data_IF_404651862799
#
_entry.id   IF_404651862799
#
_cell.length_a   1.000
_cell.length_b   1.000
_cell.length_c   1.000
_cell.angle_alpha   90.00
_cell.angle_beta   90.00
_cell.angle_gamma   90.00
#
_symmetry.space_group_name_H-M   'P 1'
#
loop_
_entity.id
_entity.type
_entity.pdbx_description
1 polymer ?
#
# COMPACT_ATOMS: atom_id res chain seq x y z
N UNK A 1 -20.84 37.60 -9.67
CA UNK A 1 -19.65 37.52 -8.45
C UNK A 1 -19.09 36.29 -9.13
N UNK A 2 -17.84 36.05 -8.91
CA UNK A 2 -17.06 34.86 -9.09
C UNK A 2 -17.17 34.05 -7.64
N UNK A 3 -17.52 32.81 -8.11
CA UNK A 3 -17.31 32.34 -6.54
C UNK A 3 -16.04 31.58 -6.37
N UNK A 4 -15.23 32.22 -5.73
CA UNK A 4 -13.81 31.47 -5.61
C UNK A 4 -14.40 29.63 -5.13
N UNK A 5 -13.48 28.92 -6.16
CA UNK A 5 -13.68 27.60 -5.06
C UNK A 5 -12.53 27.54 -4.22
N UNK A 6 -12.92 27.70 -2.89
CA UNK A 6 -12.34 26.82 -1.91
C UNK A 6 -11.86 25.88 -2.64
N UNK A 7 -10.45 25.31 -2.89
CA UNK A 7 -10.07 24.34 -3.71
C UNK A 7 -10.65 23.25 -2.94
N UNK A 8 -11.07 22.00 -3.11
CA UNK A 8 -11.48 20.79 -2.76
C UNK A 8 -10.26 19.86 -2.57
N UNK A 9 -9.85 19.88 -1.41
CA UNK A 9 -8.35 19.60 -1.20
C UNK A 9 -9.10 18.01 -1.47
N UNK A 10 -8.27 16.82 -1.60
CA UNK A 10 -8.39 15.39 -1.85
C UNK A 10 -8.32 14.91 -0.52
N UNK A 11 -9.00 14.05 0.17
CA UNK A 11 -8.77 13.44 1.72
C UNK A 11 -7.52 12.30 1.57
N UNK A 12 -6.62 12.85 2.88
CA UNK A 12 -4.95 11.88 2.60
C UNK A 12 -5.15 10.69 2.25
N UNK A 13 -6.44 10.03 2.57
CA UNK A 13 -6.64 8.40 2.46
C UNK A 13 -6.43 8.16 0.90
N UNK A 14 -7.26 9.07 0.36
CA UNK A 14 -7.69 8.75 -1.55
C UNK A 14 -6.86 9.28 -2.29
N UNK A 15 -6.11 10.32 -1.93
CA UNK A 15 -4.83 10.56 -2.53
C UNK A 15 -4.21 9.36 -2.26
N UNK A 16 -3.57 8.79 -1.22
CA UNK A 16 -2.54 7.43 -0.85
C UNK A 16 -2.82 6.41 -1.62
N UNK A 17 -4.46 6.12 -1.77
CA UNK A 17 -4.17 5.04 -2.39
C UNK A 17 -4.25 5.37 -4.02
N UNK A 18 -4.11 6.65 -4.62
CA UNK A 18 -3.84 7.00 -6.00
C UNK A 18 -2.61 6.21 -5.90
N UNK A 19 -1.31 7.39 -5.23
CA UNK A 19 -0.08 6.71 -5.33
C UNK A 19 -0.11 5.12 -5.28
N UNK A 20 -0.97 4.44 -4.59
CA UNK A 20 -0.43 2.79 -4.12
C UNK A 20 -1.40 2.66 -5.27
N UNK A 21 -1.94 2.90 -6.17
CA UNK A 21 -2.82 2.24 -7.60
C UNK A 21 -1.58 2.80 -8.54
N UNK A 22 -0.82 3.59 -8.21
CA UNK A 22 0.31 3.97 -9.37
C UNK A 22 1.65 3.37 -9.46
N UNK A 23 1.60 2.00 -8.54
CA UNK A 23 2.90 1.30 -8.16
C UNK A 23 2.40 0.40 -9.65
N UNK A 24 1.59 0.20 -10.45
CA UNK A 24 1.26 -0.84 -10.86
C UNK A 24 1.00 0.27 -12.69
N UNK A 25 1.62 1.16 -12.55
CA UNK A 25 1.28 2.18 -13.51
C UNK A 25 2.51 1.73 -14.66
N UNK A 26 2.51 1.73 -16.39
CA UNK A 26 3.40 1.30 -17.06
C UNK A 26 4.69 1.68 -17.03
N UNK A 27 4.55 2.81 -16.42
CA UNK A 27 5.82 3.89 -16.59
C UNK A 27 6.58 3.45 -15.58
N UNK A 28 8.01 2.99 -15.77
CA UNK A 28 8.85 3.11 -14.92
C UNK A 28 8.90 4.37 -13.49
N UNK A 29 9.06 5.34 -14.61
CA UNK A 29 9.50 6.67 -13.98
C UNK A 29 7.92 7.50 -13.09
N UNK A 30 6.92 6.59 -13.34
CA UNK A 30 5.64 6.61 -12.38
C UNK A 30 5.43 5.73 -11.48
N UNK A 31 6.11 4.76 -11.44
CA UNK A 31 6.19 4.00 -10.41
C UNK A 31 7.25 4.11 -9.28
N UNK A 32 8.54 4.73 -9.89
CA UNK A 32 9.13 4.42 -9.32
C UNK A 32 9.10 6.16 -8.58
N UNK A 33 8.43 7.03 -8.47
CA UNK A 33 8.31 7.92 -8.18
C UNK A 33 6.76 8.19 -6.77
N UNK A 34 6.31 7.45 -7.73
CA UNK A 34 5.24 7.05 -6.19
C UNK A 34 5.59 5.70 -5.39
N UNK A 35 6.32 5.20 -5.73
CA UNK A 35 7.25 4.30 -4.40
C UNK A 35 8.07 5.37 -3.60
N UNK A 36 8.84 6.53 -4.42
CA UNK A 36 9.15 7.40 -3.03
C UNK A 36 8.29 7.71 -2.58
N UNK A 37 7.69 8.63 -2.94
CA UNK A 37 6.38 8.85 -2.42
C UNK A 37 5.91 8.41 -0.93
N UNK A 38 5.34 7.33 -1.54
CA UNK A 38 4.70 6.42 -0.27
C UNK A 38 5.51 6.02 0.88
N UNK A 39 7.27 5.73 0.45
CA UNK A 39 8.32 5.74 1.81
C UNK A 39 8.45 7.26 2.50
N UNK A 40 8.04 8.32 1.87
CA UNK A 40 7.97 9.31 2.83
C UNK A 40 6.51 9.36 3.63
N UNK A 41 5.25 8.89 2.68
CA UNK A 41 3.86 8.63 3.66
C UNK A 41 4.75 7.96 4.71
N UNK A 42 4.94 6.71 4.53
CA UNK A 42 4.75 5.95 5.43
C UNK A 42 5.91 6.09 6.57
N UNK A 43 6.61 7.17 6.55
CA UNK A 43 8.05 7.56 7.91
C UNK A 43 6.72 8.68 7.88
N UNK A 44 5.36 9.01 7.74
CA UNK A 44 5.12 10.25 8.52
C UNK A 44 3.34 9.93 8.94
N UNK A 45 2.95 8.48 8.50
CA UNK A 45 1.80 8.09 8.79
C UNK A 45 1.84 6.27 8.53
N UNK A 46 2.43 5.35 8.91
CA UNK A 46 2.55 4.02 8.54
C UNK A 46 1.11 3.47 8.60
N UNK A 47 0.28 3.68 9.37
CA UNK A 47 -0.85 2.86 9.75
C UNK A 47 -2.05 3.60 8.57
N UNK A 48 -1.89 4.79 7.67
CA UNK A 48 -2.41 4.97 6.91
C UNK A 48 -2.16 4.28 5.67
N UNK A 49 -1.15 4.27 5.85
CA UNK A 49 -0.15 3.55 4.28
C UNK A 49 -0.47 2.37 4.61
N UNK A 50 -0.51 1.41 5.31
CA UNK A 50 -1.46 0.46 5.42
C UNK A 50 -2.42 -0.09 5.06
N UNK A 51 -3.29 0.89 5.65
CA UNK A 51 -5.14 0.18 5.25
C UNK A 51 -4.99 0.76 3.88
N UNK A 52 -4.60 1.94 3.58
CA UNK A 52 -4.60 1.83 1.65
C UNK A 52 -3.98 0.98 0.55
N UNK A 53 -2.65 0.49 1.41
CA UNK A 53 -2.06 -0.66 0.70
C UNK A 53 -2.90 -2.15 1.02
N UNK A 54 -3.25 -2.22 1.32
CA UNK A 54 -4.48 -3.26 2.12
C UNK A 54 -5.90 -3.21 1.84
N UNK A 55 -6.75 -2.10 1.16
CA UNK A 55 -7.71 -2.05 0.32
C UNK A 55 -7.47 -1.80 -1.32
N UNK A 56 -6.66 -1.38 -1.77
CA UNK A 56 -5.94 -1.64 -3.36
C UNK A 56 -5.40 -3.30 -3.16
N UNK A 57 -4.98 -4.08 -2.65
CA UNK A 57 -5.15 -4.74 -2.79
C UNK A 57 -5.89 -6.13 -2.79
N UNK A 58 -6.98 -5.80 -1.77
CA UNK A 58 -8.21 -6.79 -2.02
C UNK A 58 -8.80 -6.00 -3.12
N UNK A 59 -8.62 -5.45 -3.63
CA UNK A 59 -9.85 -5.07 -5.23
C UNK A 59 -10.16 -6.19 -5.98
N UNK A 60 -10.74 -6.82 -5.34
CA UNK A 60 -11.98 -7.62 -6.69
C UNK A 60 -11.15 -8.28 -8.00
N UNK A 61 -11.91 -8.63 -9.13
CA UNK A 61 -11.54 -9.56 -10.30
C UNK A 61 -10.14 -9.49 -10.97
N UNK A 62 -10.13 -8.12 -10.67
CA UNK A 62 -8.31 -8.39 -11.31
C UNK A 62 -7.27 -7.81 -10.58
N UNK A 63 -6.60 -8.92 -10.02
CA UNK A 63 -5.22 -8.54 -9.22
C UNK A 63 -4.43 -7.60 -9.56
N UNK A 64 -3.93 -7.04 -8.29
CA UNK A 64 -3.10 -5.96 -8.48
C UNK A 64 -2.05 -6.24 -10.00
N UNK A 65 -0.98 -5.52 -10.58
CA UNK A 65 -0.58 -5.95 -11.00
C UNK A 65 0.55 -5.99 -10.88
N UNK A 66 1.49 -5.04 -9.80
CA UNK A 66 2.52 -5.12 -8.95
C UNK A 66 2.33 -5.23 -7.53
N UNK A 67 2.40 -6.25 -7.12
CA UNK A 67 1.72 -6.64 -5.82
C UNK A 67 3.34 -7.00 -4.99
N UNK A 68 4.86 -6.84 -5.58
CA UNK A 68 5.60 -6.89 -4.92
C UNK A 68 6.02 -5.66 -4.46
N UNK A 69 5.57 -4.61 -5.37
CA UNK A 69 5.94 -3.08 -4.96
C UNK A 69 4.37 -2.76 -3.74
N UNK A 70 3.90 -3.21 -3.91
CA UNK A 70 3.02 -3.34 -2.63
C UNK A 70 3.55 -3.86 -1.24
N UNK A 71 4.13 -4.36 -1.07
CA UNK A 71 4.68 -5.80 -0.32
C UNK A 71 5.72 -4.31 0.25
N UNK A 72 6.61 -4.37 -0.79
CA UNK A 72 7.76 -3.27 -0.27
C UNK A 72 7.28 -1.90 0.60
N UNK A 73 6.41 -1.27 -0.25
CA UNK A 73 5.62 -0.15 0.89
C UNK A 73 5.56 -0.64 2.09
N UNK A 74 4.70 -2.14 1.96
CA UNK A 74 4.44 -2.42 3.39
C UNK A 74 5.18 -2.70 4.78
N UNK A 75 6.15 -3.33 4.35
CA UNK A 75 7.30 -3.64 4.73
C UNK A 75 8.04 -2.53 5.45
N UNK A 76 7.97 -1.35 4.48
CA UNK A 76 8.40 0.19 4.65
C UNK A 76 7.90 1.13 5.66
N UNK A 77 6.66 0.87 5.68
CA UNK A 77 5.47 1.25 6.45
C UNK A 77 5.62 0.64 8.30
N UNK A 78 5.64 -0.71 7.96
CA UNK A 78 5.77 -1.85 9.30
C UNK A 78 7.00 -1.24 9.85
N UNK A 79 8.35 -0.84 9.11
CA UNK A 79 9.60 -0.66 9.80
C UNK A 79 9.80 0.98 10.65
N UNK A 80 8.48 1.90 9.83
CA UNK A 80 8.44 2.93 10.61
C UNK A 80 7.51 2.93 11.58
N UNK A 81 6.84 1.96 11.99
CA UNK A 81 6.30 1.98 13.33
C UNK A 81 7.50 1.61 14.25
N UNK A 82 7.42 2.26 15.29
CA UNK A 82 7.80 2.21 16.80
C UNK A 82 7.01 1.13 17.29
N UNK A 83 8.18 -0.07 17.85
CA UNK A 83 7.73 -0.98 18.45
C UNK A 83 6.62 -0.78 19.67
N UNK A 84 6.25 0.39 20.36
CA UNK A 84 5.67 0.72 21.01
C UNK A 84 4.08 0.79 20.52
N UNK A 85 3.49 1.31 18.89
CA UNK A 85 2.72 2.18 18.03
C UNK A 85 1.99 0.90 17.25
N UNK A 86 3.16 -0.11 17.23
CA UNK A 86 2.26 -0.96 16.32
C UNK A 86 1.30 -2.15 17.49
N UNK A 87 0.26 -2.32 17.54
CA UNK A 87 -0.56 -2.98 18.08
C UNK A 87 -0.49 -4.38 18.05
N UNK A 88 -0.28 -5.25 18.81
CA UNK A 88 -0.19 -6.67 18.81
C UNK A 88 -1.24 -7.49 17.91
N UNK A 89 -2.39 -7.24 17.87
CA UNK A 89 -3.22 -7.58 16.55
C UNK A 89 -2.85 -7.02 15.44
N UNK A 90 -2.09 -5.97 14.95
CA UNK A 90 -2.53 -5.38 13.66
C UNK A 90 -1.19 -6.22 13.14
N UNK A 91 -0.35 -6.32 13.90
CA UNK A 91 0.44 -6.90 13.84
C UNK A 91 0.93 -8.57 13.48
N UNK A 92 -0.05 -9.19 14.04
CA UNK A 92 -0.66 -10.75 14.17
C UNK A 92 -1.63 -10.93 12.71
N UNK A 93 -2.27 -9.72 12.38
CA UNK A 93 -2.96 -9.33 10.78
C UNK A 93 -2.12 -9.66 9.85
N UNK A 94 -0.93 -9.10 10.11
CA UNK A 94 0.29 -8.53 8.73
C UNK A 94 0.65 -9.84 9.01
N UNK A 95 1.54 -10.50 9.54
CA UNK A 95 2.08 -11.43 10.13
C UNK A 95 0.94 -12.93 9.20
N UNK A 96 0.10 -12.76 9.33
CA UNK A 96 -1.04 -13.60 8.26
C UNK A 96 -1.49 -13.74 7.43
N UNK A 97 -1.28 -12.05 6.63
CA UNK A 97 -1.22 -12.12 5.90
C UNK A 97 -0.04 -12.40 4.72
N UNK A 98 1.04 -12.09 5.05
CA UNK A 98 2.35 -12.54 4.87
C UNK A 98 2.72 -14.20 4.65
N UNK A 99 2.58 -14.66 5.65
CA UNK A 99 2.65 -16.29 5.79
C UNK A 99 1.87 -16.56 4.83
N UNK A 100 -0.12 -16.48 4.45
CA UNK A 100 -0.73 -16.65 3.54
C UNK A 100 -0.08 -16.29 2.05
N UNK A 101 0.18 -15.52 1.88
CA UNK A 101 0.78 -15.10 0.67
C UNK A 101 2.41 -16.26 -0.12
N UNK A 102 2.70 -16.15 1.33
CA UNK A 102 3.99 -17.07 0.81
C UNK A 102 3.60 -18.56 0.66
N UNK A 103 2.74 -19.18 1.25
CA UNK A 103 2.04 -20.55 1.07
C UNK A 103 1.24 -20.57 -0.22
N UNK A 104 0.58 -19.31 -0.85
CA UNK A 104 0.07 -18.99 -1.82
C UNK A 104 1.00 -19.40 -2.90
N UNK A 105 1.86 -18.53 -2.61
CA UNK A 105 3.25 -18.50 -4.20
C UNK A 105 3.81 -20.01 -4.36
N UNK A 106 3.56 -20.84 -3.69
CA UNK A 106 4.22 -22.10 -3.24
C UNK A 106 4.01 -22.79 -4.27
N UNK A 107 2.51 -23.04 -3.66
CA UNK A 107 1.61 -24.15 -4.27
C UNK A 107 1.13 -23.64 -6.12
N UNK A 108 0.85 -22.65 -6.59
CA UNK A 108 1.38 -22.29 -7.86
C UNK A 108 2.20 -22.71 -8.81
N UNK A 109 3.57 -23.05 -7.92
CA UNK A 109 5.00 -23.23 -8.72
C UNK A 109 4.68 -25.49 -9.14
N UNK A 110 3.59 -25.91 -7.99
CA UNK A 110 3.82 -27.33 -8.05
C UNK A 110 2.50 -28.11 -8.81
N UNK A 111 1.95 -27.35 -9.89
CA UNK A 111 0.84 -27.08 -10.53
C UNK A 111 0.93 -27.13 -11.87
N UNK A 112 2.04 -26.80 -12.54
CA UNK A 112 2.68 -26.56 -14.02
C UNK A 112 3.45 -27.66 -14.34
#
# INVERSE_FOLDING_TARGET
MASSSSGNAIPAPDAVRVLVSSLADESAMVREASMASLKDVSLLNPLLVLDCCSTVSRGGRRRFGNMAGVFHVMAIAISALDKREADPPDMAKLAKIATAEMISSKVQHKLS
#
